data_IF_339233141153
#
_entry.id   IF_339233141153
#
_cell.length_a   1.000
_cell.length_b   1.000
_cell.length_c   1.000
_cell.angle_alpha   90.00
_cell.angle_beta   90.00
_cell.angle_gamma   90.00
#
_symmetry.space_group_name_H-M   'P 1'
#
loop_
_entity.id
_entity.type
_entity.pdbx_description
1 polymer ?
#
# COMPACT_ATOMS: atom_id res chain seq x y z
N UNK A 1 8.48 -29.05 16.30
CA UNK A 1 8.53 -27.69 17.18
C UNK A 1 8.81 -26.31 15.83
N UNK A 2 7.89 -25.72 15.58
CA UNK A 2 8.51 -24.40 14.76
C UNK A 2 8.03 -23.65 14.92
N UNK A 3 7.69 -22.92 16.61
CA UNK A 3 6.48 -22.53 16.69
C UNK A 3 6.84 -21.24 18.11
N UNK A 4 8.53 -20.76 17.72
CA UNK A 4 9.36 -19.71 18.63
C UNK A 4 9.73 -18.47 18.03
N UNK A 5 9.96 -18.90 16.80
CA UNK A 5 10.91 -18.16 16.07
C UNK A 5 9.77 -16.60 15.36
N UNK A 6 8.62 -17.41 15.00
CA UNK A 6 8.20 -16.21 14.12
C UNK A 6 7.15 -14.91 14.98
N UNK A 7 7.11 -15.14 16.41
CA UNK A 7 6.82 -14.37 17.23
C UNK A 7 7.90 -13.05 17.42
N UNK A 8 9.54 -12.94 16.74
CA UNK A 8 10.59 -12.02 17.04
C UNK A 8 9.94 -10.80 15.93
N UNK A 9 9.55 -11.29 14.82
CA UNK A 9 9.98 -10.70 13.39
C UNK A 9 8.87 -9.92 13.30
N UNK A 10 7.28 -10.01 13.78
CA UNK A 10 6.00 -9.48 14.02
C UNK A 10 6.53 -8.14 14.78
N UNK A 11 6.82 -8.41 16.08
CA UNK A 11 6.93 -7.43 16.94
C UNK A 11 8.11 -6.48 16.90
N UNK A 12 9.27 -6.60 15.87
CA UNK A 12 9.98 -5.34 15.66
C UNK A 12 9.46 -4.49 14.19
N UNK A 13 8.15 -5.52 13.02
CA UNK A 13 7.76 -4.69 12.58
C UNK A 13 6.46 -3.88 12.96
N UNK A 14 6.02 -4.13 14.30
CA UNK A 14 5.04 -3.68 14.91
C UNK A 14 5.52 -2.18 15.55
N UNK A 15 6.85 -2.53 16.44
CA UNK A 15 7.93 -1.06 16.53
C UNK A 15 7.62 -0.17 15.83
N UNK A 16 8.39 -0.71 14.21
CA UNK A 16 8.51 0.32 13.17
C UNK A 16 6.87 1.09 13.12
N UNK A 17 5.97 0.32 12.98
CA UNK A 17 4.67 0.70 12.77
C UNK A 17 4.01 1.66 13.50
N UNK A 18 4.06 2.03 14.83
CA UNK A 18 4.38 2.83 15.96
C UNK A 18 4.87 4.27 15.38
N UNK A 19 5.59 4.63 14.45
CA UNK A 19 6.02 5.81 14.02
C UNK A 19 5.28 6.17 13.14
N UNK A 20 4.65 5.56 12.09
CA UNK A 20 4.28 5.91 11.09
C UNK A 20 2.48 5.40 10.90
N UNK A 21 1.59 6.41 10.86
CA UNK A 21 0.28 5.80 10.63
C UNK A 21 -0.52 5.06 10.00
N UNK A 22 -0.80 3.80 10.28
CA UNK A 22 -1.60 2.89 9.72
C UNK A 22 -2.63 2.75 10.55
N UNK A 23 -3.86 2.93 9.54
CA UNK A 23 -5.00 2.88 9.79
C UNK A 23 -5.59 1.29 9.89
N UNK A 24 -5.16 0.74 11.36
CA UNK A 24 -5.79 -0.40 11.83
C UNK A 24 -6.59 -0.30 12.53
N UNK A 25 -7.93 -1.15 12.17
CA UNK A 25 -9.30 -0.57 12.97
C UNK A 25 -9.28 -2.18 14.02
N UNK A 26 -9.08 -1.84 15.37
CA UNK A 26 -8.84 -2.86 16.52
C UNK A 26 -10.44 -2.44 17.23
N UNK A 27 -10.97 -3.70 17.14
CA UNK A 27 -12.74 -3.77 17.56
C UNK A 27 -12.61 -3.62 19.33
N UNK A 28 -11.61 -3.83 19.78
CA UNK A 28 -11.28 -4.98 21.18
C UNK A 28 -11.10 -3.23 22.34
N UNK A 29 -11.31 -2.15 22.24
CA UNK A 29 -11.14 -1.24 23.49
C UNK A 29 -11.58 -0.15 23.55
N UNK A 30 -13.01 0.03 24.22
CA UNK A 30 -13.66 0.92 24.02
C UNK A 30 -12.91 1.37 25.51
N UNK A 31 -11.62 2.12 25.33
CA UNK A 31 -11.55 3.06 26.50
C UNK A 31 -10.57 4.79 25.58
N UNK A 32 -10.93 5.89 26.50
CA UNK A 32 -10.90 7.07 25.80
C UNK A 32 -9.67 7.50 25.38
N UNK A 33 -9.54 7.05 23.81
CA UNK A 33 -8.51 7.38 23.20
C UNK A 33 -8.29 8.90 22.97
N UNK A 34 -7.36 9.94 23.70
CA UNK A 34 -6.98 11.14 22.99
C UNK A 34 -6.69 10.39 21.44
N UNK A 35 -7.47 10.57 20.79
CA UNK A 35 -6.91 10.79 19.25
C UNK A 35 -5.99 11.79 19.04
N UNK A 36 -5.28 11.08 18.30
CA UNK A 36 -4.39 12.33 17.63
C UNK A 36 -5.18 12.33 16.49
N UNK A 37 -5.39 13.63 16.47
CA UNK A 37 -6.26 14.58 15.77
C UNK A 37 -4.87 14.42 14.25
N UNK A 38 -5.04 13.29 13.76
CA UNK A 38 -4.45 13.67 12.50
C UNK A 38 -4.97 14.19 11.25
N UNK A 39 -4.99 15.36 11.22
CA UNK A 39 -5.50 16.21 10.74
C UNK A 39 -6.02 16.20 8.50
N UNK A 40 -5.00 15.46 8.46
CA UNK A 40 -4.87 15.01 6.73
C UNK A 40 -5.40 13.42 6.72
N UNK A 41 -6.02 12.51 7.77
CA UNK A 41 -6.41 11.03 7.54
C UNK A 41 -7.99 10.67 8.96
N UNK A 42 -8.92 10.71 8.22
CA UNK A 42 -10.30 10.72 9.05
C UNK A 42 -11.31 9.88 8.11
N UNK A 43 -11.70 8.51 8.61
CA UNK A 43 -12.90 8.27 8.03
C UNK A 43 -14.55 8.38 9.45
N UNK A 44 -15.31 9.18 8.06
CA UNK A 44 -16.69 9.38 8.80
C UNK A 44 -17.59 7.86 8.60
N UNK A 45 -18.17 7.70 8.95
CA UNK A 45 -19.29 6.21 8.64
C UNK A 45 -20.57 7.58 8.58
N UNK A 46 -21.22 7.27 7.42
CA UNK A 46 -22.19 7.41 7.24
C UNK A 46 -23.66 6.83 7.28
N UNK A 47 -23.46 5.05 6.65
CA UNK A 47 -24.79 4.57 7.03
C UNK A 47 -23.65 3.15 7.27
N UNK A 48 -24.68 2.38 7.81
CA UNK A 48 -24.65 1.08 7.97
C UNK A 48 -25.97 0.14 7.80
N UNK A 49 -25.86 -0.86 6.64
CA UNK A 49 -27.26 -1.48 6.64
C UNK A 49 -27.68 -2.38 7.41
N UNK A 50 -28.68 -2.22 8.23
CA UNK A 50 -28.94 -2.88 9.80
C UNK A 50 -28.88 -4.65 8.97
N UNK A 51 -29.19 -5.45 8.09
CA UNK A 51 -29.58 -6.43 7.44
C UNK A 51 -28.42 -6.76 7.31
N UNK A 52 -27.60 -6.53 6.46
CA UNK A 52 -26.34 -6.93 5.92
C UNK A 52 -24.79 -6.54 7.03
N UNK A 53 -25.08 -5.52 7.60
CA UNK A 53 -23.63 -5.13 8.07
C UNK A 53 -23.28 -4.01 7.02
N UNK A 54 -23.73 -4.05 5.99
CA UNK A 54 -22.52 -3.24 4.71
C UNK A 54 -22.71 -1.45 5.55
N UNK A 55 -21.37 -0.66 4.86
CA UNK A 55 -21.11 -0.02 5.31
C UNK A 55 -21.32 1.33 4.40
N UNK A 56 -21.21 2.32 4.14
CA UNK A 56 -20.79 3.35 3.50
C UNK A 56 -20.44 4.43 4.77
N UNK A 57 -19.30 4.68 4.14
CA UNK A 57 -18.34 6.23 4.69
C UNK A 57 -17.77 7.04 3.46
N UNK A 58 -17.23 7.83 4.35
CA UNK A 58 -16.25 9.05 3.41
C UNK A 58 -15.01 8.86 3.98
N UNK A 59 -13.26 8.36 3.43
CA UNK A 59 -12.28 8.70 3.79
C UNK A 59 -11.70 9.73 2.81
N UNK A 60 -11.41 10.31 4.31
CA UNK A 60 -10.54 11.60 4.12
C UNK A 60 -9.10 11.47 3.58
N UNK A 61 -8.48 12.46 2.96
CA UNK A 61 -6.90 11.86 2.28
C UNK A 61 -6.62 13.51 2.09
N UNK A 62 -5.18 13.78 2.13
CA UNK A 62 -4.67 15.06 1.75
C UNK A 62 -4.81 15.30 0.02
N UNK A 63 -5.25 14.07 -0.58
CA UNK A 63 -4.86 14.53 -1.42
C UNK A 63 -6.73 14.39 -2.33
N UNK A 64 -7.63 14.58 -1.59
CA UNK A 64 -9.47 14.59 -1.81
C UNK A 64 -10.17 13.68 -0.88
N UNK A 65 -11.09 13.13 -0.81
CA UNK A 65 -12.34 12.40 -0.23
C UNK A 65 -12.73 11.38 -1.00
N UNK A 66 -12.90 10.21 -0.29
CA UNK A 66 -13.03 8.66 -0.78
C UNK A 66 -14.39 8.14 -0.74
N UNK A 67 -15.59 8.38 -1.41
CA UNK A 67 -16.71 7.56 -0.71
C UNK A 67 -16.65 5.80 -0.98
N UNK A 68 -16.61 5.70 0.02
CA UNK A 68 -16.63 4.25 0.10
C UNK A 68 -18.17 3.02 0.42
N UNK A 69 -18.12 2.19 -0.20
CA UNK A 69 -17.38 1.30 -0.89
C UNK A 69 -16.63 1.83 -2.23
N UNK A 70 -15.43 1.92 -2.57
CA UNK A 70 -15.12 2.27 -3.72
C UNK A 70 -14.04 1.82 -4.59
N UNK A 71 -14.30 1.58 -6.32
CA UNK A 71 -13.08 0.36 -6.95
C UNK A 71 -11.85 1.32 -7.31
N UNK A 72 -10.84 0.45 -7.13
CA UNK A 72 -9.62 1.65 -7.59
C UNK A 72 -9.21 0.91 -8.87
N UNK A 73 -9.18 1.82 -9.81
CA UNK A 73 -8.46 1.21 -11.14
C UNK A 73 -6.98 1.20 -11.27
N UNK A 74 -6.67 -0.19 -11.31
CA UNK A 74 -5.27 -0.73 -11.21
C UNK A 74 -4.39 0.43 -12.16
N UNK A 75 -2.92 1.47 -11.64
CA UNK A 75 -2.07 1.77 -12.64
C UNK A 75 -0.72 1.02 -12.31
N UNK A 76 -0.78 -0.23 -12.93
CA UNK A 76 0.57 -1.17 -12.15
C UNK A 76 2.10 0.05 -12.03
N UNK A 77 1.71 0.88 -13.54
CA UNK A 77 3.39 1.64 -13.61
C UNK A 77 3.44 2.84 -13.91
N UNK A 78 2.12 3.35 -12.88
CA UNK A 78 2.26 5.13 -12.42
C UNK A 78 0.92 5.37 -13.90
N UNK A 79 0.27 4.28 -14.48
CA UNK A 79 -0.10 4.35 -15.25
C UNK A 79 -1.79 3.50 -15.29
N UNK A 80 -2.87 3.51 -15.85
CA UNK A 80 -4.10 2.96 -15.72
C UNK A 80 -3.65 2.70 -17.27
N UNK A 81 -3.36 1.58 -17.97
CA UNK A 81 -2.78 0.89 -19.32
C UNK A 81 -3.79 1.11 -19.86
N UNK A 82 -3.67 1.78 -21.22
CA UNK A 82 -4.55 2.58 -22.18
C UNK A 82 -5.58 3.67 -21.84
N UNK A 83 -5.06 4.16 -20.70
CA UNK A 83 -6.54 5.67 -20.41
C UNK A 83 -5.52 6.57 -19.41
N UNK A 84 -5.92 7.69 -20.12
CA UNK A 84 -5.64 8.94 -19.43
C UNK A 84 -6.16 9.17 -18.41
N UNK A 85 -5.59 10.07 -17.42
CA UNK A 85 -5.55 10.61 -16.49
C UNK A 85 -7.01 11.17 -16.43
N UNK A 86 -6.93 12.12 -17.71
CA UNK A 86 -8.90 12.63 -17.43
C UNK A 86 -9.70 11.58 -17.94
N UNK A 87 -9.13 10.76 -18.24
CA UNK A 87 -10.84 9.70 -18.93
C UNK A 87 -11.16 9.18 -17.24
N UNK A 88 -10.57 8.78 -16.56
CA UNK A 88 -10.53 8.37 -14.93
C UNK A 88 -10.98 9.30 -14.25
N UNK A 89 -10.95 10.61 -14.55
CA UNK A 89 -11.83 11.42 -14.02
C UNK A 89 -13.29 11.81 -14.17
N UNK A 90 -13.36 11.55 -15.85
CA UNK A 90 -14.80 11.93 -16.26
C UNK A 90 -15.30 10.83 -15.74
N UNK A 91 -14.74 9.55 -15.84
CA UNK A 91 -15.33 7.74 -15.29
C UNK A 91 -16.18 8.00 -13.70
N UNK A 92 -15.85 9.47 -13.43
CA UNK A 92 -15.74 9.49 -11.54
C UNK A 92 -14.54 8.91 -10.83
N UNK A 93 -13.87 8.42 -11.16
CA UNK A 93 -12.45 7.63 -10.55
C UNK A 93 -11.99 8.51 -9.15
N UNK A 94 -11.99 8.32 -8.41
CA UNK A 94 -11.58 8.92 -7.18
C UNK A 94 -10.29 8.14 -6.41
N UNK A 95 -10.02 7.45 -6.71
CA UNK A 95 -8.57 7.04 -6.27
C UNK A 95 -7.82 5.79 -7.10
N UNK A 96 -6.65 5.64 -7.38
CA UNK A 96 -5.97 4.74 -8.25
C UNK A 96 -5.41 3.97 -7.47
N UNK A 97 -4.90 2.89 -7.93
CA UNK A 97 -4.22 1.70 -6.94
C UNK A 97 -2.53 1.79 -8.11
N UNK A 98 -1.62 1.94 -7.39
CA UNK A 98 -0.35 1.32 -8.23
C UNK A 98 0.44 0.52 -7.77
N UNK A 99 1.60 -0.42 -7.93
CA UNK A 99 2.10 -1.54 -7.75
C UNK A 99 3.46 -1.44 -6.96
N UNK A 100 3.97 -1.01 -5.98
CA UNK A 100 5.47 -1.10 -5.34
C UNK A 100 6.66 -1.64 -5.68
N UNK A 101 5.95 -2.94 -6.27
CA UNK A 101 7.36 -3.89 -7.27
C UNK A 101 7.55 -3.62 -8.49
N UNK A 102 6.72 -3.23 -9.24
CA UNK A 102 6.56 -2.93 -10.56
C UNK A 102 7.38 -1.63 -10.62
N UNK A 103 6.99 -0.34 -9.72
CA UNK A 103 7.34 0.80 -9.77
C UNK A 103 9.16 0.67 -9.27
N UNK A 104 9.09 0.17 -8.41
CA UNK A 104 10.67 -0.04 -7.73
C UNK A 104 11.38 -0.83 -8.86
N UNK A 105 11.01 -1.61 -9.68
CA UNK A 105 11.99 -2.37 -10.27
C UNK A 105 11.89 -1.27 -11.74
N UNK A 106 11.11 -0.42 -12.35
CA UNK A 106 11.06 0.28 -13.45
C UNK A 106 10.00 1.36 -13.30
N UNK A 107 9.99 2.64 -13.35
CA UNK A 107 11.39 3.27 -13.65
C UNK A 107 12.32 3.10 -12.46
N UNK A 108 12.27 2.84 -11.26
CA UNK A 108 12.57 2.98 -9.69
C UNK A 108 12.42 3.95 -9.14
N UNK A 109 11.97 3.57 -7.77
CA UNK A 109 11.20 4.64 -7.12
C UNK A 109 12.12 5.45 -6.89
N UNK A 110 13.65 6.18 -6.97
CA UNK A 110 14.15 7.39 -7.10
C UNK A 110 13.87 7.84 -8.09
N UNK A 111 13.57 7.33 -9.23
CA UNK A 111 13.59 8.27 -10.41
C UNK A 111 11.89 8.82 -10.28
N UNK A 112 11.00 8.21 -9.43
CA UNK A 112 9.89 8.62 -8.96
C UNK A 112 9.52 9.67 -7.91
N UNK A 113 10.56 9.44 -6.77
CA UNK A 113 10.87 10.73 -5.89
C UNK A 113 11.24 11.62 -6.61
N UNK A 114 12.56 11.83 -7.34
CA UNK A 114 13.31 13.05 -8.25
C UNK A 114 11.94 13.82 -9.07
N UNK A 115 10.98 12.94 -9.78
CA UNK A 115 9.45 13.73 -10.50
C UNK A 115 8.54 14.33 -9.25
N UNK A 116 8.91 13.97 -8.15
CA UNK A 116 8.28 14.48 -6.99
C UNK A 116 6.91 13.81 -6.58
N UNK A 117 6.83 12.72 -7.01
CA UNK A 117 6.44 11.81 -6.59
C UNK A 117 4.96 10.70 -7.12
N UNK A 118 4.26 10.26 -7.00
CA UNK A 118 3.55 9.16 -8.34
C UNK A 118 2.80 10.69 -8.52
N UNK A 119 1.80 11.27 -7.84
CA UNK A 119 1.01 12.53 -8.02
C UNK A 119 1.51 12.89 -9.50
N UNK A 120 2.85 13.72 -9.44
CA UNK A 120 3.54 14.28 -10.44
C UNK A 120 3.76 13.31 -11.22
N UNK A 121 4.24 12.78 -11.16
CA UNK A 121 5.09 11.52 -11.92
C UNK A 121 4.36 11.11 -13.40
N UNK A 122 2.49 10.74 -12.74
CA UNK A 122 1.29 10.14 -13.71
C UNK A 122 0.57 11.17 -13.94
N UNK A 123 0.37 12.19 -13.17
CA UNK A 123 -0.35 13.60 -13.36
C UNK A 123 -1.66 13.65 -13.13
N UNK A 124 -1.69 12.81 -11.81
CA UNK A 124 -2.97 12.83 -11.21
C UNK A 124 -2.61 13.16 -10.06
N UNK A 125 -4.16 14.06 -9.66
CA UNK A 125 -3.84 15.36 -8.43
C UNK A 125 -4.87 14.52 -6.91
N UNK A 126 -5.90 13.35 -7.39
CA UNK A 126 -6.95 12.46 -6.86
C UNK A 126 -5.84 11.28 -5.72
N UNK A 127 -6.69 10.67 -4.79
CA UNK A 127 -5.50 9.62 -3.99
C UNK A 127 -4.98 8.62 -4.42
N UNK A 128 -4.04 8.00 -4.17
CA UNK A 128 -3.42 7.03 -4.95
C UNK A 128 -3.25 5.64 -3.55
N UNK A 129 -3.11 5.19 -3.79
CA UNK A 129 -2.89 3.75 -2.98
C UNK A 129 -1.86 3.12 -3.80
N UNK A 130 -0.82 2.48 -2.90
CA UNK A 130 0.37 1.54 -3.26
C UNK A 130 0.10 0.02 -2.34
N UNK A 131 0.19 -0.77 -3.05
CA UNK A 131 0.53 -1.94 -2.40
C UNK A 131 1.66 -2.16 -1.79
N UNK A 132 1.94 -3.59 -0.96
CA UNK A 132 3.42 -3.90 -0.18
C UNK A 132 4.35 -4.12 -1.49
N UNK A 133 4.16 -4.59 -2.46
CA UNK A 133 4.97 -5.42 -3.44
C UNK A 133 5.63 -6.78 -3.02
N UNK A 134 4.37 -7.64 -1.83
CA UNK A 134 5.32 -8.87 -1.40
C UNK A 134 4.28 -9.51 -2.28
N UNK A 135 3.12 -10.00 -3.02
CA UNK A 135 2.64 -10.73 -3.36
C UNK A 135 3.48 -10.58 -5.03
N UNK A 136 3.51 -9.62 -4.96
CA UNK A 136 4.64 -9.65 -6.85
C UNK A 136 5.95 -10.46 -6.52
N UNK A 137 6.48 -10.09 -5.42
CA UNK A 137 7.65 -10.68 -5.29
C UNK A 137 7.31 -12.20 -5.01
N UNK A 138 6.54 -12.56 -4.45
CA UNK A 138 6.12 -13.91 -4.16
C UNK A 138 6.04 -14.75 -5.49
N UNK A 139 4.95 -13.93 -6.23
CA UNK A 139 4.38 -14.46 -7.30
C UNK A 139 5.28 -14.16 -9.04
N UNK A 140 6.26 -13.39 -9.39
CA UNK A 140 6.96 -13.19 -10.27
C UNK A 140 8.66 -13.59 -9.91
N UNK A 141 8.90 -13.77 -8.54
CA UNK A 141 10.19 -14.05 -8.57
C UNK A 141 10.16 -15.98 -8.93
N UNK A 142 10.88 -15.92 -9.76
CA UNK A 142 11.75 -17.46 -10.50
C UNK A 142 12.41 -18.20 -8.88
N UNK A 143 13.30 -17.65 -8.15
CA UNK A 143 14.05 -17.98 -7.79
C UNK A 143 13.93 -17.15 -5.94
N UNK A 144 12.82 -17.34 -5.70
CA UNK A 144 12.64 -16.92 -4.33
C UNK A 144 13.31 -17.20 -2.83
N UNK A 145 14.12 -16.95 -2.17
CA UNK A 145 14.79 -17.30 -0.67
C UNK A 145 13.87 -16.10 0.03
N UNK A 146 12.93 -16.59 1.26
CA UNK A 146 12.07 -15.75 2.25
C UNK A 146 13.14 -16.67 3.23
N UNK A 147 13.41 -15.54 4.38
CA UNK A 147 14.03 -15.44 5.43
C UNK A 147 13.48 -14.84 6.62
N UNK A 148 13.85 -15.04 7.94
CA UNK A 148 13.32 -13.90 8.94
C UNK A 148 13.46 -12.25 8.93
N UNK A 149 13.79 -11.70 7.84
CA UNK A 149 14.73 -10.67 7.51
C UNK A 149 14.02 -10.15 6.63
N UNK A 150 13.82 -11.02 5.09
CA UNK A 150 13.18 -10.33 3.99
C UNK A 150 13.20 -11.49 3.19
N UNK A 151 13.14 -10.97 1.46
CA UNK A 151 12.99 -12.00 0.51
C UNK A 151 14.26 -11.65 -0.27
N UNK A 152 15.42 -12.48 -0.63
CA UNK A 152 16.03 -12.34 -2.09
C UNK A 152 15.17 -12.85 -3.15
N UNK A 153 15.17 -11.92 -4.52
CA UNK A 153 14.69 -12.31 -5.42
C UNK A 153 15.57 -11.88 -7.07
N UNK A 154 15.20 -12.31 -7.76
CA UNK A 154 15.84 -11.69 -9.34
C UNK A 154 14.87 -11.05 -9.84
N UNK A 155 15.11 -10.22 -10.29
CA UNK A 155 14.24 -9.39 -11.30
C UNK A 155 13.90 -10.17 -12.41
N UNK A 156 12.71 -10.00 -13.19
CA UNK A 156 12.15 -10.73 -14.31
C UNK A 156 12.47 -9.97 -15.36
N UNK A 157 13.24 -8.53 -15.47
CA UNK A 157 13.33 -7.54 -16.52
C UNK A 157 14.96 -8.12 -16.98
N UNK A 158 15.87 -8.11 -15.95
CA UNK A 158 17.37 -8.12 -16.39
C UNK A 158 18.20 -9.14 -15.36
N UNK A 159 17.47 -10.12 -14.74
CA UNK A 159 17.67 -11.14 -13.61
C UNK A 159 18.78 -10.60 -12.65
N UNK A 160 18.63 -9.12 -12.34
CA UNK A 160 19.45 -8.54 -11.12
C UNK A 160 19.01 -9.29 -10.15
N UNK A 161 19.52 -9.42 -8.99
CA UNK A 161 19.25 -9.68 -7.48
C UNK A 161 19.04 -8.74 -6.59
N UNK A 162 17.93 -8.65 -5.88
CA UNK A 162 17.10 -7.68 -4.84
C UNK A 162 17.03 -8.05 -3.84
N UNK A 163 16.93 -7.51 -2.48
CA UNK A 163 17.04 -8.44 -1.21
C UNK A 163 15.82 -7.22 -0.54
N UNK A 164 14.46 -7.90 -0.75
CA UNK A 164 13.18 -6.97 -0.13
C UNK A 164 13.23 -7.20 0.78
N UNK A 165 13.21 -6.60 2.15
CA UNK A 165 13.25 -6.24 3.89
C UNK A 165 11.58 -5.37 4.09
N UNK A 166 11.33 -5.72 4.81
CA UNK A 166 9.59 -4.60 5.32
C UNK A 166 10.38 -3.23 5.24
N UNK A 167 11.65 -2.84 6.14
CA UNK A 167 11.96 -1.53 5.91
C UNK A 167 12.59 -0.74 4.31
N UNK A 168 12.96 -1.79 3.34
CA UNK A 168 13.07 -1.70 2.33
C UNK A 168 11.74 -1.34 1.53
N UNK A 169 10.73 -2.01 1.72
CA UNK A 169 9.41 -1.46 1.12
C UNK A 169 9.09 -0.57 1.64
N UNK A 170 8.97 -0.38 2.58
CA UNK A 170 8.46 1.05 3.19
C UNK A 170 9.10 2.38 2.29
N UNK A 171 10.28 1.85 2.56
CA UNK A 171 11.04 3.17 2.01
C UNK A 171 10.82 3.43 0.48
N UNK A 172 10.31 2.50 0.01
CA UNK A 172 9.98 2.33 -1.42
C UNK A 172 9.00 3.54 -1.85
N UNK A 173 7.75 3.00 -0.86
CA UNK A 173 6.79 3.30 -0.96
C UNK A 173 6.63 4.81 0.00
N UNK A 174 7.68 5.57 0.73
CA UNK A 174 8.01 6.65 0.79
C UNK A 174 8.08 7.51 -0.67
N UNK A 175 9.34 6.87 -1.09
CA UNK A 175 9.90 7.44 -2.30
C UNK A 175 8.57 7.87 -3.47
N UNK A 176 7.86 6.96 -3.38
CA UNK A 176 6.72 6.76 -4.46
C UNK A 176 5.85 7.77 -4.03
N UNK A 177 5.52 7.86 -2.98
CA UNK A 177 4.72 9.33 -2.21
C UNK A 177 3.09 9.21 -2.37
N UNK A 178 2.56 8.03 -2.32
CA UNK A 178 0.86 7.65 -2.12
C UNK A 178 0.39 7.98 -0.75
N UNK A 179 -0.91 8.11 -0.55
CA UNK A 179 -1.00 8.44 0.16
C UNK A 179 -1.71 7.82 0.81
N UNK A 180 -1.79 6.23 0.60
CA UNK A 180 -2.14 5.10 1.54
C UNK A 180 -0.90 3.98 0.49
N UNK A 181 -0.02 3.90 1.95
CA UNK A 181 0.66 2.65 1.68
C UNK A 181 0.39 1.39 2.31
N UNK A 182 0.90 0.15 2.10
CA UNK A 182 0.62 -0.64 2.45
C UNK A 182 1.54 -1.95 3.24
N UNK A 183 1.67 -1.96 4.33
CA UNK A 183 2.32 -3.11 4.62
C UNK A 183 3.33 -4.37 4.03
N UNK A 184 4.24 -4.53 4.43
CA UNK A 184 4.73 -6.00 3.50
C UNK A 184 4.35 -7.03 3.95
N UNK A 185 3.82 -7.95 2.87
CA UNK A 185 3.21 -9.25 3.28
C UNK A 185 3.90 -10.04 2.23
N UNK A 186 3.27 -11.06 3.46
CA UNK A 186 3.80 -12.56 2.75
C UNK A 186 2.37 -13.52 2.57
N UNK A 187 2.76 -13.68 1.54
CA UNK A 187 1.80 -14.79 0.92
C UNK A 187 1.99 -16.40 1.48
N UNK A 188 0.84 -16.98 2.33
CA UNK A 188 1.54 -18.01 3.56
C UNK A 188 0.94 -19.33 1.80
N UNK A 189 1.74 -20.04 2.18
CA UNK A 189 1.32 -21.36 1.49
C UNK A 189 -0.16 -21.69 2.11
N UNK A 190 -1.10 -22.27 1.50
CA UNK A 190 -2.44 -23.29 1.50
C UNK A 190 -1.83 -24.23 2.67
N UNK A 191 -1.95 -24.47 3.56
CA UNK A 191 -2.21 -25.75 4.49
C UNK A 191 -3.49 -26.16 4.78
#
# INVERSE_FOLDING_TARGET
>A
MPNYRKRKSAKKALRFFKKYAIIGVDKRRNKKRKTMNNEFFSFELIKTDPETGARAGILHTPHGDIETPVYMPVGTQATVKGVFPRDLEEAGSQIILSNTYHLYMRPGDDIVKRAGGLHKFMNWNKPILTDSGGFQVFSLGKLNKITDEGVEFSSNIDGSKHFFTPEKAMQVEQNLGADIIMAFDECSEYG
#
